data_IF_719332854834
#
_entry.id   IF_719332854834
#
_cell.length_a   1.000
_cell.length_b   1.000
_cell.length_c   1.000
_cell.angle_alpha   90.00
_cell.angle_beta   90.00
_cell.angle_gamma   90.00
#
_symmetry.space_group_name_H-M   'P 1'
#
loop_
_entity.id
_entity.type
_entity.pdbx_description
1 polymer ?
#
# COMPACT_ATOMS: atom_id res chain seq x y z
N UNK A 1 -1.56 7.56 -7.31
CA UNK A 1 -3.18 7.73 -7.94
C UNK A 1 -3.91 7.11 -7.28
N UNK A 2 -4.07 5.97 -7.09
CA UNK A 2 -4.98 4.80 -6.05
C UNK A 2 -5.50 5.27 -4.78
N UNK A 3 -3.98 5.38 -4.01
CA UNK A 3 -3.99 5.63 -2.57
C UNK A 3 -4.81 6.83 -2.92
N UNK A 4 -4.60 8.25 -3.04
CA UNK A 4 -4.94 9.52 -3.51
C UNK A 4 -6.30 9.86 -3.33
N UNK A 5 -6.76 8.53 -3.84
CA UNK A 5 -8.22 8.96 -4.47
C UNK A 5 -9.31 9.16 -3.74
N UNK A 6 -9.76 10.29 -3.01
CA UNK A 6 -11.18 9.97 -1.98
C UNK A 6 -12.09 8.50 -2.23
N UNK A 7 -12.30 8.54 -2.71
CA UNK A 7 -13.14 7.29 -3.10
C UNK A 7 -12.68 5.79 -2.72
N UNK A 8 -11.70 5.70 -2.53
CA UNK A 8 -10.61 4.75 -2.23
C UNK A 8 -10.10 4.54 -0.77
N UNK A 9 -10.57 5.99 0.15
CA UNK A 9 -9.99 5.77 1.75
C UNK A 9 -10.16 4.65 2.36
N UNK A 10 -11.58 4.30 2.33
CA UNK A 10 -12.64 3.47 3.19
C UNK A 10 -11.65 1.98 3.31
N UNK A 11 -10.67 1.57 2.67
CA UNK A 11 -10.16 0.64 1.95
C UNK A 11 -8.17 0.89 1.80
N UNK A 12 -8.15 1.93 1.25
CA UNK A 12 -6.17 1.94 1.07
C UNK A 12 -6.43 3.93 1.23
N UNK A 13 -5.45 4.14 1.84
CA UNK A 13 -5.05 5.18 2.76
C UNK A 13 -3.77 5.62 2.99
N UNK A 14 -3.20 6.80 2.94
CA UNK A 14 -1.98 6.84 4.01
C UNK A 14 -1.96 7.05 5.33
N UNK A 15 -1.04 6.63 6.28
CA UNK A 15 -0.95 7.00 7.60
C UNK A 15 -1.49 8.60 8.12
N UNK A 16 -1.67 8.65 9.31
CA UNK A 16 -1.57 10.08 9.65
C UNK A 16 -0.21 11.25 9.20
N UNK A 17 0.64 10.40 9.66
CA UNK A 17 2.28 11.20 9.43
C UNK A 17 2.56 11.00 8.14
N UNK A 18 1.62 10.65 7.10
CA UNK A 18 2.30 10.75 5.45
C UNK A 18 3.32 9.79 5.75
N UNK A 19 3.60 8.80 6.07
CA UNK A 19 5.29 8.07 5.96
C UNK A 19 5.06 6.92 5.35
N UNK A 20 3.65 6.31 5.93
CA UNK A 20 3.47 5.21 5.10
C UNK A 20 1.91 4.74 4.55
N UNK A 21 1.47 3.91 3.77
CA UNK A 21 0.32 3.44 3.60
C UNK A 21 -0.24 2.30 3.72
N UNK A 22 -1.45 2.48 4.06
CA UNK A 22 -2.17 0.83 4.49
C UNK A 22 -3.30 0.51 3.85
N UNK A 23 -3.45 -0.80 3.36
CA UNK A 23 -4.74 -1.20 2.45
C UNK A 23 -5.02 -2.61 3.66
N UNK A 24 -6.89 -2.41 3.26
CA UNK A 24 -7.91 -3.40 4.37
C UNK A 24 -8.13 -4.52 3.25
N UNK A 25 -7.87 -4.51 1.59
CA UNK A 25 -8.53 -5.32 1.09
C UNK A 25 -7.14 -5.69 0.09
N UNK A 26 -7.11 -7.06 -0.01
CA UNK A 26 -5.92 -7.25 -1.21
C UNK A 26 -6.94 -7.60 -2.51
N UNK A 27 -7.98 -8.09 -2.40
CA UNK A 27 -8.61 -8.43 -3.63
C UNK A 27 -9.03 -6.91 -4.39
N UNK A 28 -9.45 -6.05 -3.33
CA UNK A 28 -9.81 -4.46 -4.23
C UNK A 28 -8.40 -4.09 -4.57
N UNK A 29 -6.77 -3.91 -3.92
CA UNK A 29 -5.89 -3.70 -4.19
C UNK A 29 -5.59 -4.39 -5.57
N UNK A 30 -5.54 -5.88 -5.44
CA UNK A 30 -5.28 -6.35 -7.10
C UNK A 30 -6.25 -5.92 -7.79
N UNK A 31 -7.61 -6.10 -7.99
CA UNK A 31 -8.90 -5.77 -9.14
C UNK A 31 -8.28 -3.73 -9.65
N UNK A 32 -8.12 -3.30 -8.43
CA UNK A 32 -8.22 -1.70 -9.01
C UNK A 32 -6.32 -1.43 -9.79
N UNK A 33 -5.35 -2.09 -9.50
CA UNK A 33 -4.58 -2.18 -10.35
C UNK A 33 -4.56 -2.95 -11.61
N UNK A 34 -5.45 -4.04 -11.72
CA UNK A 34 -5.41 -4.38 -12.36
C UNK A 34 -6.50 -3.57 -13.60
N UNK A 35 -7.57 -3.33 -13.24
CA UNK A 35 -7.98 -2.12 -13.82
C UNK A 35 -7.04 -0.82 -14.53
N UNK A 36 -5.99 -0.42 -13.82
CA UNK A 36 -4.99 1.02 -14.10
C UNK A 36 -4.06 0.35 -14.75
N UNK A 37 -4.38 -1.00 -15.50
CA UNK A 37 -3.41 -1.81 -16.44
C UNK A 37 -2.05 -2.50 -16.61
N UNK A 38 -1.99 -2.78 -14.66
CA UNK A 38 -1.21 -3.61 -14.54
C UNK A 38 -1.10 -4.80 -14.24
N UNK A 39 -0.05 -5.42 -14.99
CA UNK A 39 -0.41 -6.72 -14.90
C UNK A 39 0.17 -7.86 -13.62
N UNK A 40 -0.79 -7.85 -12.69
CA UNK A 40 -0.83 -8.64 -11.15
C UNK A 40 -1.57 -9.20 -11.48
N UNK A 41 -1.31 -10.44 -11.16
CA UNK A 41 -2.50 -11.97 -11.40
C UNK A 41 -2.92 -12.69 -9.62
N UNK A 42 -1.85 -11.89 -8.53
CA UNK A 42 -2.45 -12.10 -7.61
C UNK A 42 -1.58 -11.17 -6.41
N UNK A 43 -1.85 -11.60 -4.80
CA UNK A 43 -1.57 -10.56 -4.03
C UNK A 43 -0.10 -10.68 -3.72
N UNK A 44 0.82 -12.18 -4.07
CA UNK A 44 1.72 -12.49 -3.55
C UNK A 44 2.48 -11.41 -4.57
N UNK A 45 2.34 -11.43 -5.94
CA UNK A 45 2.90 -10.39 -7.08
C UNK A 45 3.12 -9.46 -6.74
N UNK A 46 2.22 -8.52 -5.84
CA UNK A 46 2.11 -7.10 -5.31
C UNK A 46 3.01 -7.36 -4.34
N UNK A 47 2.81 -7.76 -3.31
CA UNK A 47 3.90 -7.96 -2.42
C UNK A 47 5.41 -8.29 -2.66
N UNK A 48 5.64 -8.98 -3.69
CA UNK A 48 6.90 -9.04 -4.30
C UNK A 48 7.32 -7.75 -5.18
N UNK A 49 6.29 -7.13 -5.55
CA UNK A 49 6.69 -5.92 -5.91
C UNK A 49 7.22 -4.84 -5.51
N UNK A 50 6.32 -4.67 -4.19
CA UNK A 50 6.69 -4.10 -2.65
C UNK A 50 8.21 -4.43 -2.61
N UNK A 51 8.94 -5.77 -2.68
CA UNK A 51 9.58 -5.56 -1.64
C UNK A 51 11.04 -5.49 -2.64
N UNK A 52 10.67 -5.67 -3.84
CA UNK A 52 11.89 -5.33 -5.37
C UNK A 52 12.20 -4.24 -5.22
N UNK A 53 11.15 -3.19 -4.64
CA UNK A 53 11.00 -1.76 -4.43
C UNK A 53 11.33 -1.05 -3.24
N UNK A 54 11.37 -2.57 -2.34
CA UNK A 54 12.49 -2.06 -1.09
C UNK A 54 11.32 -1.57 0.01
N UNK A 55 9.93 -1.65 -0.55
CA UNK A 55 8.85 -1.33 0.99
C UNK A 55 8.89 -2.25 2.27
N UNK A 56 8.97 -1.58 3.35
CA UNK A 56 9.23 -2.27 4.49
C UNK A 56 7.57 -2.88 5.36
N UNK A 57 7.05 -3.97 5.24
CA UNK A 57 6.31 -3.83 6.18
C UNK A 57 5.83 -3.60 7.43
N UNK A 58 5.11 -2.67 7.83
CA UNK A 58 5.11 -2.41 9.31
C UNK A 58 4.09 -3.01 10.16
N UNK A 59 2.92 -3.51 9.52
CA UNK A 59 1.97 -4.37 10.36
C UNK A 59 2.84 -5.95 10.96
N UNK A 60 2.55 -6.39 11.64
CA UNK A 60 3.34 -8.10 12.11
C UNK A 60 2.68 -8.48 12.00
N UNK A 61 2.77 -10.09 10.96
CA UNK A 61 1.36 -11.08 10.83
C UNK A 61 1.13 -11.49 12.11
N UNK A 62 1.64 -11.55 12.93
CA UNK A 62 1.14 -12.11 14.78
C UNK A 62 0.39 -11.19 15.55
N UNK A 63 0.51 -10.08 14.93
CA UNK A 63 -0.70 -8.66 15.87
C UNK A 63 -1.48 -8.22 14.36
N UNK A 64 -2.10 -9.22 14.12
CA UNK A 64 -3.53 -8.94 13.48
C UNK A 64 -4.61 -8.21 14.17
N UNK A 65 -4.44 -6.77 14.33
CA UNK A 65 -5.21 -6.00 15.45
C UNK A 65 -6.43 -4.99 14.86
N UNK A 66 -7.74 -5.87 14.81
CA UNK A 66 -8.63 -5.43 13.63
C UNK A 66 -8.97 -3.96 14.34
N UNK A 67 -9.24 -2.78 13.34
CA UNK A 67 -9.74 -1.36 13.80
C UNK A 67 -11.14 -1.50 14.48
N UNK A 68 -11.93 -0.50 14.91
CA UNK A 68 -13.41 0.01 15.24
C UNK A 68 -14.26 -0.72 14.53
N UNK A 69 -14.01 -0.92 13.18
CA UNK A 69 -14.82 -1.75 11.93
C UNK A 69 -14.42 -2.77 11.76
N UNK A 70 -13.69 -3.30 12.74
CA UNK A 70 -13.39 -5.26 12.81
C UNK A 70 -12.23 -5.44 11.63
N UNK A 71 -11.93 -4.30 10.46
CA UNK A 71 -11.15 -4.32 9.30
C UNK A 71 -9.33 -4.65 9.67
N UNK A 72 -8.81 -5.44 9.20
CA UNK A 72 -7.71 -5.94 9.44
C UNK A 72 -6.48 -4.95 8.01
N UNK A 73 -5.83 -4.23 8.26
CA UNK A 73 -4.65 -3.47 8.19
C UNK A 73 -3.64 -4.07 7.81
N UNK A 74 -3.22 -3.65 5.95
CA UNK A 74 -1.48 -4.07 5.66
C UNK A 74 -1.24 -2.54 6.00
N UNK A 75 0.03 -2.33 6.71
CA UNK A 75 0.67 -1.57 6.66
C UNK A 75 2.14 -1.44 5.72
N UNK A 76 2.72 -0.56 5.07
CA UNK A 76 3.89 -0.73 3.96
C UNK A 76 4.64 0.72 4.42
N UNK A 77 5.77 0.68 4.34
CA UNK A 77 6.03 2.35 3.90
C UNK A 77 7.40 2.37 3.13
N UNK A 78 7.64 3.23 2.58
CA UNK A 78 9.56 3.40 1.99
C UNK A 78 9.76 4.95 2.31
N UNK A 79 11.29 5.24 2.83
CA UNK A 79 11.80 6.71 3.16
C UNK A 79 11.65 8.03 1.77
N UNK A 80 11.42 7.21 0.95
CA UNK A 80 11.23 7.97 -0.29
C UNK A 80 9.56 7.95 -1.15
N UNK A 81 8.92 7.26 -0.33
CA UNK A 81 7.16 7.26 -1.00
C UNK A 81 6.87 7.54 0.42
N UNK A 82 6.75 9.41 0.58
CA UNK A 82 6.10 10.12 1.31
C UNK A 82 4.63 11.16 0.60
N UNK A 83 3.64 11.13 1.40
CA UNK A 83 2.11 11.80 0.81
C UNK A 83 2.80 13.36 0.23
N UNK A 84 3.33 13.87 1.46
CA UNK A 84 3.71 15.29 1.69
C UNK A 84 4.83 15.46 0.30
N UNK A 85 5.57 14.72 0.04
CA UNK A 85 6.34 14.61 -0.95
C UNK A 85 6.86 13.54 -2.48
N UNK A 86 5.63 13.61 -3.41
CA UNK A 86 5.40 13.03 -4.46
C UNK A 86 6.78 12.50 -5.01
N UNK A 87 7.40 13.66 -5.12
CA UNK A 87 8.49 13.67 -6.18
C UNK A 87 9.78 12.82 -5.99
N UNK A 88 9.75 12.12 -4.23
CA UNK A 88 10.40 11.05 -3.92
C UNK A 88 10.51 9.83 -4.63
N UNK A 89 9.15 10.00 -5.59
CA UNK A 89 9.15 8.59 -6.12
C UNK A 89 10.02 8.09 -6.75
N UNK A 90 10.68 9.06 -7.65
CA UNK A 90 11.78 9.18 -8.94
C UNK A 90 13.06 8.64 -8.49
N UNK A 91 13.06 8.07 -7.22
CA UNK A 91 14.80 8.22 -6.08
C UNK A 91 14.41 6.79 -5.92
N UNK A 92 13.05 5.73 -6.29
CA UNK A 92 12.85 4.53 -5.95
C UNK A 92 13.01 3.53 -6.85
N UNK A 93 14.84 2.96 -6.79
CA UNK A 93 14.90 1.59 -7.75
C UNK A 93 14.77 0.51 -7.38
N UNK A 94 14.20 -0.51 -8.89
CA UNK A 94 13.77 -1.83 -8.12
C UNK A 94 15.21 -2.23 -8.08
N UNK A 95 15.30 -3.27 -7.10
CA UNK A 95 16.35 -4.55 -7.20
C UNK A 95 16.59 -5.11 -7.92
#
# INVERSE_FOLDING_TARGET
>A
RIINDPRNEAWIRWCEDGKAFKFSSADKLLSTLQTAGLRAQNYHSIEKNLNDYRFVRLTDQRRKIPDHDGKLWWMFSHPQFLRDFPDGIVNIQRR
#
